data_IF_396655849942
#
_entry.id   IF_396655849942
#
_cell.length_a   1.000
_cell.length_b   1.000
_cell.length_c   1.000
_cell.angle_alpha   90.00
_cell.angle_beta   90.00
_cell.angle_gamma   90.00
#
_symmetry.space_group_name_H-M   'P 1'
#
loop_
_entity.id
_entity.type
_entity.pdbx_description
1 polymer ?
#
# COMPACT_ATOMS: atom_id res chain seq x y z
N UNK A 1 -17.42 12.51 -17.18
CA UNK A 1 -17.46 12.10 -15.40
C UNK A 1 -18.11 10.67 -15.28
N UNK A 2 -17.38 9.67 -14.77
CA UNK A 2 -17.81 8.23 -14.90
C UNK A 2 -18.86 8.29 -13.52
N UNK A 3 -19.93 7.83 -13.31
CA UNK A 3 -20.23 7.48 -12.07
C UNK A 3 -20.00 6.73 -11.38
N UNK A 4 -20.09 7.55 -9.91
CA UNK A 4 -19.82 6.62 -8.80
C UNK A 4 -20.18 5.28 -8.22
N UNK A 5 -19.77 4.29 -9.42
CA UNK A 5 -20.23 2.99 -9.14
C UNK A 5 -20.19 2.18 -7.95
N UNK A 6 -21.11 1.92 -7.71
CA UNK A 6 -21.46 1.86 -6.09
C UNK A 6 -20.29 0.62 -5.46
N UNK A 7 -20.09 -0.05 -4.27
CA UNK A 7 -19.12 -0.77 -3.84
C UNK A 7 -19.46 -2.33 -4.03
N UNK A 8 -20.33 -2.36 -4.86
CA UNK A 8 -20.61 -4.07 -4.70
C UNK A 8 -20.20 -4.59 -6.48
N UNK A 9 -18.79 -4.48 -6.84
CA UNK A 9 -18.57 -4.58 -7.86
C UNK A 9 -17.41 -6.23 -7.78
N UNK A 10 -17.93 -7.08 -8.55
CA UNK A 10 -17.31 -8.08 -8.37
C UNK A 10 -15.49 -7.79 -8.68
N UNK A 11 -14.66 -8.56 -8.21
CA UNK A 11 -13.15 -8.24 -8.18
C UNK A 11 -12.60 -8.30 -10.20
N UNK A 12 -13.73 -8.98 -10.54
CA UNK A 12 -13.14 -9.37 -12.08
C UNK A 12 -13.75 -8.07 -12.43
N UNK A 13 -14.89 -7.99 -12.55
CA UNK A 13 -14.75 -6.54 -13.36
C UNK A 13 -14.32 -5.38 -12.60
N UNK A 14 -14.27 -5.14 -11.45
CA UNK A 14 -13.20 -3.79 -11.05
C UNK A 14 -11.66 -4.05 -11.46
N UNK A 15 -11.00 -5.20 -11.97
CA UNK A 15 -9.53 -5.37 -12.28
C UNK A 15 -9.96 -5.38 -14.14
N UNK A 16 -10.94 -5.92 -15.00
CA UNK A 16 -11.39 -5.40 -16.06
C UNK A 16 -11.11 -4.01 -16.33
N UNK A 17 -11.91 -2.44 -15.64
CA UNK A 17 -11.66 -1.30 -15.61
C UNK A 17 -10.15 -0.85 -15.22
N UNK A 18 -9.62 -1.69 -14.43
CA UNK A 18 -8.41 -0.88 -14.14
C UNK A 18 -6.96 -1.53 -15.13
N UNK A 19 -7.72 -2.88 -15.71
CA UNK A 19 -6.79 -2.96 -17.09
C UNK A 19 -6.86 -2.32 -18.16
N UNK A 20 -8.70 -1.77 -18.67
CA UNK A 20 -8.51 -1.27 -19.74
C UNK A 20 -8.22 0.29 -19.46
N UNK A 21 -8.28 0.96 -18.23
CA UNK A 21 -7.47 1.98 -18.11
C UNK A 21 -5.75 2.23 -18.13
N UNK A 22 -5.53 1.05 -17.52
CA UNK A 22 -3.81 0.87 -17.58
C UNK A 22 -3.24 1.36 -19.33
N UNK A 23 -4.17 0.57 -19.82
CA UNK A 23 -4.03 -0.48 -21.53
C UNK A 23 -4.02 1.46 -22.42
N UNK A 24 -5.57 1.77 -21.99
CA UNK A 24 -5.37 3.10 -22.83
C UNK A 24 -4.62 4.73 -22.39
N UNK A 25 -3.45 4.56 -21.08
CA UNK A 25 -3.41 5.34 -20.74
C UNK A 25 -1.73 5.55 -20.46
N UNK A 26 -1.03 4.11 -21.04
CA UNK A 26 -0.01 3.85 -20.71
C UNK A 26 0.98 4.44 -22.13
N UNK A 27 2.08 5.43 -21.60
CA UNK A 27 2.73 5.94 -22.65
C UNK A 27 4.41 4.57 -22.61
N UNK A 28 4.34 3.37 -22.15
CA UNK A 28 4.97 2.35 -22.89
C UNK A 28 4.33 1.16 -23.19
N UNK A 29 4.80 -0.10 -24.33
CA UNK A 29 4.68 -1.08 -24.59
C UNK A 29 4.73 -2.04 -23.35
N UNK A 30 3.60 -2.67 -23.07
CA UNK A 30 3.12 -3.93 -22.22
C UNK A 30 1.72 -4.73 -22.82
N UNK A 31 2.11 -5.32 -22.66
CA UNK A 31 1.33 -7.26 -22.40
C UNK A 31 0.49 -7.18 -21.38
N UNK A 32 0.93 -6.70 -20.19
CA UNK A 32 0.41 -7.08 -19.02
C UNK A 32 -1.26 -7.59 -18.95
N UNK A 33 -1.92 -8.87 -18.76
CA UNK A 33 -3.23 -9.37 -18.58
C UNK A 33 -3.13 -8.72 -16.99
N UNK A 34 -4.72 -8.70 -16.93
CA UNK A 34 -5.93 -8.12 -15.66
C UNK A 34 -4.94 -9.03 -14.57
N UNK A 35 -4.92 -10.14 -14.49
CA UNK A 35 -3.88 -11.31 -13.59
C UNK A 35 -2.85 -10.63 -13.07
N UNK A 36 -2.15 -10.13 -13.93
CA UNK A 36 -0.55 -9.62 -14.01
C UNK A 36 -0.88 -8.35 -13.28
N UNK A 37 -1.49 -7.22 -13.73
CA UNK A 37 -1.78 -5.73 -13.14
C UNK A 37 -2.55 -6.59 -11.28
N UNK A 38 -3.37 -7.38 -11.18
CA UNK A 38 -3.83 -7.38 -9.84
C UNK A 38 -2.96 -7.80 -9.24
N UNK A 39 -2.01 -9.15 -9.50
CA UNK A 39 -0.73 -9.61 -8.51
C UNK A 39 0.31 -8.63 -8.29
N UNK A 40 0.81 -7.42 -9.00
CA UNK A 40 1.42 -6.71 -8.51
C UNK A 40 0.77 -5.84 -7.90
N UNK A 41 -0.41 -5.03 -8.03
CA UNK A 41 -0.60 -4.08 -7.01
C UNK A 41 -0.67 -5.08 -5.51
N UNK A 42 -1.39 -5.98 -5.47
CA UNK A 42 -1.50 -7.09 -4.53
C UNK A 42 0.02 -6.98 -3.33
N UNK A 43 1.29 -7.27 -3.93
CA UNK A 43 2.23 -7.18 -3.52
C UNK A 43 2.49 -5.67 -3.13
N UNK A 44 2.29 -4.33 -4.24
CA UNK A 44 2.78 -3.21 -3.12
C UNK A 44 1.92 -2.74 -2.31
N UNK A 45 0.50 -3.13 -2.84
CA UNK A 45 -0.23 -2.89 -1.30
C UNK A 45 -0.16 -3.70 0.04
N UNK A 46 0.84 -5.13 -0.42
CA UNK A 46 1.14 -5.45 0.92
C UNK A 46 2.79 -4.99 1.83
N UNK A 47 3.83 -4.73 0.75
CA UNK A 47 4.71 -4.12 1.35
C UNK A 47 4.86 -2.76 1.40
N UNK A 48 3.88 -2.21 1.27
CA UNK A 48 3.53 -0.37 1.18
C UNK A 48 2.73 -0.39 2.74
N UNK A 49 2.00 -1.48 2.97
CA UNK A 49 1.07 -1.14 4.36
C UNK A 49 2.17 -1.34 5.48
N UNK A 50 2.65 -2.92 4.82
CA UNK A 50 3.79 -2.95 6.30
C UNK A 50 4.84 -2.11 6.62
N UNK A 51 5.05 -1.07 5.80
CA UNK A 51 6.38 -0.27 5.27
C UNK A 51 5.53 1.10 6.39
N UNK A 52 4.47 0.78 5.88
CA UNK A 52 3.46 2.30 6.67
C UNK A 52 3.49 1.86 8.31
N UNK A 53 3.13 0.69 8.34
CA UNK A 53 3.31 0.45 10.37
C UNK A 53 4.63 0.43 10.72
N UNK A 54 5.45 0.16 10.45
CA UNK A 54 7.30 0.39 10.18
C UNK A 54 7.31 2.67 11.05
N UNK A 55 6.81 3.04 10.01
CA UNK A 55 7.10 4.21 9.79
C UNK A 55 6.12 4.67 11.07
N UNK A 56 4.76 4.55 11.20
CA UNK A 56 3.73 4.79 12.37
C UNK A 56 4.65 3.86 13.72
N UNK A 57 5.32 3.03 13.92
CA UNK A 57 5.52 2.79 14.85
C UNK A 57 6.94 3.69 15.23
N UNK A 58 7.57 4.11 14.36
CA UNK A 58 9.02 4.88 14.46
C UNK A 58 8.54 6.72 15.18
N UNK A 59 7.52 6.90 14.38
CA UNK A 59 6.83 8.50 14.65
C UNK A 59 6.37 7.81 16.16
N UNK A 60 5.71 7.13 16.96
CA UNK A 60 5.04 6.94 17.84
C UNK A 60 6.03 6.74 19.07
N UNK A 61 7.44 6.25 18.67
CA UNK A 61 8.25 6.77 19.58
C UNK A 61 8.82 7.68 20.17
N UNK A 62 8.62 8.85 19.48
CA UNK A 62 8.90 10.26 19.81
C UNK A 62 9.89 10.53 20.37
N UNK A 63 10.90 10.11 19.77
CA UNK A 63 12.45 10.99 19.48
C UNK A 63 12.45 12.14 19.33
N UNK A 64 12.68 12.68 20.23
CA UNK A 64 12.75 14.26 19.60
C UNK A 64 14.52 14.38 18.93
N UNK A 65 14.49 15.40 17.98
CA UNK A 65 15.40 15.25 17.50
C UNK A 65 15.82 15.01 16.05
N UNK A 66 15.23 13.87 15.82
CA UNK A 66 15.22 12.65 14.41
C UNK A 66 14.31 13.81 13.30
N UNK A 67 15.27 14.16 12.18
CA UNK A 67 14.81 14.76 10.73
C UNK A 67 13.66 13.31 10.29
N UNK A 68 13.29 13.81 9.25
CA UNK A 68 12.03 12.80 8.97
C UNK A 68 12.76 11.97 7.91
N UNK A 69 14.04 12.17 7.68
CA UNK A 69 14.77 11.08 6.89
C UNK A 69 15.34 10.17 7.45
N UNK A 70 15.92 10.56 8.98
CA UNK A 70 16.48 9.30 9.98
C UNK A 70 15.20 8.57 10.31
N UNK A 71 13.80 8.91 10.58
CA UNK A 71 12.66 7.96 10.75
C UNK A 71 12.53 7.46 9.51
N UNK A 72 12.51 7.71 8.30
CA UNK A 72 12.65 6.77 7.29
C UNK A 72 13.59 5.60 7.26
N UNK A 73 14.68 6.24 7.14
CA UNK A 73 16.09 5.06 7.48
C UNK A 73 15.65 3.79 8.25
N UNK A 74 15.09 4.43 9.83
CA UNK A 74 14.66 3.66 10.75
C UNK A 74 13.53 2.96 10.21
N UNK A 75 13.00 2.97 9.67
CA UNK A 75 11.81 2.32 9.60
C UNK A 75 12.27 1.41 8.46
N UNK A 76 12.87 1.51 7.33
CA UNK A 76 13.73 1.37 6.48
C UNK A 76 14.01 -0.12 6.68
N UNK A 77 14.72 0.19 8.21
CA UNK A 77 15.70 -1.00 9.14
C UNK A 77 15.02 -2.08 9.78
N UNK A 78 13.47 -1.37 10.27
CA UNK A 78 12.97 -2.10 10.94
C UNK A 78 11.66 -2.93 9.97
N UNK A 79 11.65 -2.27 8.82
CA UNK A 79 11.23 -3.30 7.40
C UNK A 79 11.47 -4.53 7.01
N UNK A 80 13.22 -4.49 7.24
CA UNK A 80 14.13 -5.51 6.49
C UNK A 80 14.30 -6.26 8.00
N UNK A 81 14.03 -5.80 9.39
CA UNK A 81 14.13 -7.03 10.72
C UNK A 81 13.05 -8.23 10.59
N UNK A 82 11.79 -7.81 10.22
CA UNK A 82 10.52 -7.98 10.05
C UNK A 82 9.90 -8.49 9.13
N UNK A 83 10.49 -8.61 8.03
CA UNK A 83 10.57 -9.45 6.24
C UNK A 83 11.06 -10.82 6.66
N UNK A 84 10.22 -11.80 6.08
CA UNK A 84 10.56 -13.32 6.78
C UNK A 84 12.45 -13.38 5.60
N UNK A 85 12.35 -12.53 4.68
CA UNK A 85 13.56 -13.03 3.86
C UNK A 85 14.43 -11.78 3.96
N UNK A 86 14.76 -11.31 5.23
CA UNK A 86 15.29 -10.05 5.19
C UNK A 86 15.51 -8.91 3.92
N UNK A 87 14.55 -8.57 3.68
CA UNK A 87 14.29 -8.17 2.17
C UNK A 87 14.33 -6.27 2.56
N UNK A 88 15.21 -5.76 1.51
CA UNK A 88 15.05 -3.85 2.02
C UNK A 88 13.71 -3.91 0.90
N UNK A 89 13.26 -2.94 1.60
CA UNK A 89 12.42 -2.11 1.31
C UNK A 89 12.76 -1.08 -0.10
N UNK A 90 11.90 -2.15 -1.16
CA UNK A 90 12.05 -1.63 -2.92
C UNK A 90 10.81 -0.76 -3.09
N UNK A 91 10.06 -0.46 -2.28
CA UNK A 91 9.10 0.29 -2.80
C UNK A 91 8.71 1.77 -2.69
N UNK A 92 9.86 2.45 -2.22
CA UNK A 92 9.87 3.95 -1.65
C UNK A 92 9.13 4.67 -2.86
N UNK A 93 9.24 5.22 -3.76
CA UNK A 93 8.88 5.82 -5.16
C UNK A 93 6.99 5.50 -4.84
N UNK A 94 6.23 3.84 -4.86
CA UNK A 94 4.83 3.64 -4.37
C UNK A 94 4.48 4.61 -3.52
N UNK A 95 5.38 4.38 -2.03
CA UNK A 95 4.65 4.77 -0.43
C UNK A 95 5.18 6.22 -0.87
N UNK A 96 5.82 7.16 -1.07
CA UNK A 96 5.47 8.82 -1.45
C UNK A 96 4.44 8.73 -2.06
N UNK A 97 3.53 7.64 -2.99
CA UNK A 97 2.82 8.11 -3.87
C UNK A 97 1.55 7.82 -3.08
N UNK A 98 1.39 6.96 -2.49
CA UNK A 98 0.63 6.72 -1.45
C UNK A 98 0.09 6.95 -0.13
N UNK A 99 1.47 7.83 0.37
CA UNK A 99 0.73 8.29 1.97
C UNK A 99 0.37 8.89 2.16
N UNK A 100 -0.05 9.70 1.18
CA UNK A 100 -1.08 11.28 0.96
C UNK A 100 -2.45 11.04 0.80
N UNK A 101 -2.85 9.78 0.30
CA UNK A 101 -3.84 9.54 -0.70
C UNK A 101 -4.83 9.16 0.75
N UNK A 102 -6.45 9.98 0.83
CA UNK A 102 -7.44 9.96 1.55
C UNK A 102 -7.67 8.30 2.22
N UNK A 103 -7.62 7.56 1.14
CA UNK A 103 -7.83 5.82 1.69
C UNK A 103 -6.75 5.08 2.06
N UNK A 104 -5.54 6.37 1.89
CA UNK A 104 -4.57 5.14 2.52
C UNK A 104 -4.65 5.79 3.81
N UNK A 105 -4.60 7.24 4.04
CA UNK A 105 -4.63 7.77 5.85
C UNK A 105 -6.00 7.09 6.28
N UNK A 106 -6.77 6.85 5.94
CA UNK A 106 -8.23 6.37 6.94
C UNK A 106 -7.99 4.38 6.95
N UNK A 107 -6.80 3.91 5.79
CA UNK A 107 -6.52 2.65 6.46
C UNK A 107 -5.68 2.25 7.19
N UNK A 108 -4.45 3.49 7.39
CA UNK A 108 -3.71 4.07 9.05
C UNK A 108 -4.48 3.85 9.75
N UNK A 109 -5.26 4.53 9.85
CA UNK A 109 -6.33 4.93 11.57
C UNK A 109 -6.67 3.33 11.44
N UNK A 110 -6.79 2.39 10.93
CA UNK A 110 -8.03 1.43 11.13
C UNK A 110 -6.70 0.19 11.60
N UNK A 111 -5.36 0.15 10.66
CA UNK A 111 -4.21 -0.20 11.35
C UNK A 111 -4.04 -0.40 12.89
N UNK A 112 -3.76 1.11 13.26
CA UNK A 112 -3.73 1.25 14.68
C UNK A 112 -4.55 1.66 15.48
N UNK A 113 -5.76 0.65 15.10
CA UNK A 113 -6.92 0.70 16.16
C UNK A 113 -6.58 -1.15 16.95
N UNK A 114 -7.83 -1.17 17.95
CA UNK A 114 -7.61 -2.76 18.19
C UNK A 114 -8.14 -3.76 16.86
N UNK A 115 -7.38 -4.81 16.88
CA UNK A 115 -8.18 -5.74 15.90
C UNK A 115 -9.39 -6.12 16.13
N UNK A 116 -10.54 -5.70 16.43
CA UNK A 116 -11.67 -6.50 16.33
C UNK A 116 -12.00 -8.28 15.64
N UNK A 117 -11.39 -9.29 16.05
CA UNK A 117 -11.65 -9.98 15.54
C UNK A 117 -13.09 -10.65 15.14
N UNK A 118 -13.75 -10.53 13.92
CA UNK A 118 -15.02 -10.94 13.30
C UNK A 118 -15.10 -12.06 13.75
N UNK A 119 -15.92 -12.93 15.09
CA UNK A 119 -16.13 -14.08 14.40
C UNK A 119 -17.62 -14.58 13.87
N UNK A 120 -17.15 -15.04 12.90
CA UNK A 120 -17.70 -15.80 11.57
C UNK A 120 -19.14 -16.60 12.67
N UNK A 121 -19.76 -16.82 12.49
CA UNK A 121 -21.36 -17.24 13.14
C UNK A 121 -21.65 -18.03 11.71
#
# INVERSE_FOLDING_TARGET
MDPIRGVDQSQTSYWARIYDYFHANKSFESDRTQGSLMNRWSTIQHDVNTFCGCVTRIEDRNQSGCSVDDKIAAACTLFKSEDKKYRNFALMHCWRILKDQPKWIERRKQIGGPKTVGNKK
#
